data_IF_350959587501
#
_entry.id   IF_350959587501
#
_cell.length_a   1.000
_cell.length_b   1.000
_cell.length_c   1.000
_cell.angle_alpha   90.00
_cell.angle_beta   90.00
_cell.angle_gamma   90.00
#
_symmetry.space_group_name_H-M   'P 1'
#
loop_
_entity.id
_entity.type
_entity.pdbx_description
1 polymer ?
#
# COMPACT_ATOMS: atom_id res chain seq x y z
N UNK A 1 -47.93 2.37 21.98
CA UNK A 1 -47.69 3.92 21.30
C UNK A 1 -46.83 4.51 20.44
N UNK A 2 -46.50 3.87 19.81
CA UNK A 2 -46.46 4.84 18.37
C UNK A 2 -46.33 4.03 17.08
N UNK A 3 -47.19 4.44 15.96
CA UNK A 3 -48.09 3.75 14.98
C UNK A 3 -46.78 3.59 13.97
N UNK A 4 -46.53 2.75 13.29
CA UNK A 4 -46.17 2.19 12.20
C UNK A 4 -47.17 3.26 10.39
N UNK A 5 -45.92 4.56 10.10
CA UNK A 5 -46.49 4.94 9.40
C UNK A 5 -45.82 4.71 7.61
N UNK A 6 -47.27 4.07 6.90
CA UNK A 6 -46.80 3.90 5.51
C UNK A 6 -47.17 4.86 4.64
N UNK A 7 -46.38 4.85 4.07
CA UNK A 7 -46.37 5.93 3.42
C UNK A 7 -46.14 5.88 1.83
N UNK A 8 -47.34 5.60 0.91
CA UNK A 8 -47.36 5.27 -0.52
C UNK A 8 -47.08 6.21 -1.31
N UNK A 9 -45.75 5.85 -2.31
CA UNK A 9 -45.76 7.21 -3.37
C UNK A 9 -46.41 6.08 -4.62
N UNK A 10 -46.48 7.33 -4.76
CA UNK A 10 -47.37 6.78 -6.70
C UNK A 10 -46.23 6.99 -7.38
N UNK A 11 -46.34 6.22 -8.82
CA UNK A 11 -45.75 5.47 -9.45
C UNK A 11 -46.07 6.95 -10.76
N UNK A 12 -45.23 7.43 -11.04
CA UNK A 12 -45.11 8.06 -12.60
C UNK A 12 -45.12 7.59 -13.16
N UNK A 13 -46.29 7.83 -14.92
CA UNK A 13 -45.86 7.54 -16.07
C UNK A 13 -44.84 6.92 -16.95
N UNK A 14 -44.88 5.90 -17.58
CA UNK A 14 -43.97 5.45 -18.74
C UNK A 14 -43.87 6.58 -19.72
N UNK A 15 -42.11 6.67 -20.37
CA UNK A 15 -42.05 7.64 -21.25
C UNK A 15 -42.27 6.48 -22.58
N UNK A 16 -42.68 6.78 -23.66
CA UNK A 16 -42.24 5.99 -24.82
C UNK A 16 -41.51 5.75 -25.76
N UNK A 17 -40.74 4.89 -26.02
CA UNK A 17 -39.69 4.94 -26.75
C UNK A 17 -39.70 5.25 -28.51
N UNK A 18 -39.11 5.94 -29.19
CA UNK A 18 -39.16 5.29 -30.26
C UNK A 18 -38.06 5.32 -31.19
N UNK A 19 -37.78 3.84 -32.04
CA UNK A 19 -37.41 3.82 -33.30
C UNK A 19 -35.96 4.01 -33.44
N UNK A 20 -35.15 3.07 -33.76
CA UNK A 20 -33.70 2.90 -34.58
C UNK A 20 -34.02 3.72 -35.99
N UNK A 21 -33.37 4.37 -36.91
CA UNK A 21 -32.97 3.80 -37.37
C UNK A 21 -31.52 3.91 -38.26
N UNK A 22 -31.23 3.23 -38.81
CA UNK A 22 -29.87 3.29 -39.75
C UNK A 22 -28.63 3.53 -39.49
N UNK A 23 -27.76 2.24 -40.14
CA UNK A 23 -26.37 2.48 -40.20
C UNK A 23 -25.60 3.83 -40.64
N UNK A 24 -25.39 4.64 -39.87
CA UNK A 24 -24.60 5.82 -40.46
C UNK A 24 -22.95 5.47 -40.38
N UNK A 25 -22.35 5.01 -41.17
CA UNK A 25 -20.65 4.46 -40.83
C UNK A 25 -19.67 5.40 -41.36
N UNK A 26 -19.78 6.68 -40.06
CA UNK A 26 -18.89 7.14 -40.14
C UNK A 26 -17.54 6.93 -40.12
N UNK A 27 -16.87 6.94 -41.49
CA UNK A 27 -15.54 6.65 -41.49
C UNK A 27 -15.24 7.85 -41.04
N UNK A 28 -14.60 7.61 -39.47
CA UNK A 28 -13.73 8.69 -38.85
C UNK A 28 -12.19 8.20 -39.00
N UNK A 29 -11.77 9.04 -40.15
CA UNK A 29 -9.87 8.90 -39.79
C UNK A 29 -9.63 9.77 -39.00
N UNK A 30 -9.19 8.19 -37.48
CA UNK A 30 -8.24 8.49 -36.88
C UNK A 30 -6.89 8.43 -37.36
N UNK A 31 -6.25 9.31 -37.28
CA UNK A 31 -5.06 9.78 -36.85
C UNK A 31 -5.24 10.12 -35.79
N UNK A 32 -5.11 8.82 -34.87
CA UNK A 32 -4.28 9.27 -33.85
C UNK A 32 -2.88 8.80 -33.87
N UNK A 33 -2.49 10.24 -33.70
CA UNK A 33 -0.69 10.14 -33.32
C UNK A 33 -0.62 9.27 -31.77
N UNK A 34 0.10 8.47 -32.13
CA UNK A 34 0.49 7.85 -30.58
C UNK A 34 1.51 8.64 -29.81
N UNK A 35 0.33 9.17 -29.24
CA UNK A 35 1.02 10.53 -28.46
C UNK A 35 1.22 9.58 -26.65
N UNK A 36 1.54 8.99 -27.05
CA UNK A 36 2.06 7.90 -25.72
C UNK A 36 2.36 8.92 -24.70
N UNK A 37 2.23 10.26 -24.29
CA UNK A 37 2.95 11.23 -23.27
C UNK A 37 2.22 11.25 -21.85
N UNK A 38 2.99 9.87 -21.53
CA UNK A 38 2.06 9.44 -19.88
C UNK A 38 3.21 10.19 -19.26
N UNK A 39 3.33 11.31 -18.90
CA UNK A 39 4.59 12.19 -18.21
C UNK A 39 4.59 11.54 -16.63
N UNK A 40 5.11 10.36 -17.00
CA UNK A 40 5.43 9.85 -15.50
C UNK A 40 6.68 10.08 -15.01
N UNK A 41 6.86 10.21 -13.86
CA UNK A 41 8.39 10.13 -13.01
C UNK A 41 9.24 9.32 -12.93
N UNK A 42 10.13 10.22 -14.33
CA UNK A 42 11.56 9.42 -14.60
C UNK A 42 12.57 9.28 -13.95
N UNK A 43 13.68 7.99 -13.64
CA UNK A 43 14.73 8.43 -13.28
C UNK A 43 15.85 8.97 -14.07
N UNK A 44 17.35 9.48 -13.42
CA UNK A 44 17.69 9.77 -14.20
C UNK A 44 18.21 9.28 -15.56
N UNK A 45 18.09 8.23 -15.72
CA UNK A 45 18.73 7.25 -16.86
C UNK A 45 17.19 7.15 -17.71
N UNK A 46 16.34 7.79 -17.51
CA UNK A 46 15.39 8.12 -18.26
C UNK A 46 14.37 6.60 -17.77
N UNK A 47 13.92 5.57 -17.40
CA UNK A 47 13.27 4.54 -16.64
C UNK A 47 12.20 5.16 -15.81
N UNK A 48 11.20 4.66 -16.17
CA UNK A 48 10.11 5.02 -15.51
C UNK A 48 9.98 4.52 -13.93
N UNK A 49 9.86 4.94 -12.87
CA UNK A 49 10.22 4.65 -11.62
C UNK A 49 8.87 3.83 -10.89
N UNK A 50 7.18 4.37 -11.38
CA UNK A 50 6.40 3.80 -11.21
C UNK A 50 6.22 2.71 -11.78
N UNK A 51 6.57 1.45 -11.94
CA UNK A 51 6.70 0.42 -12.55
C UNK A 51 5.46 -0.44 -12.10
N UNK A 52 5.47 -0.34 -10.79
CA UNK A 52 4.47 -1.37 -10.19
C UNK A 52 2.82 -0.43 -10.03
N UNK A 53 2.95 0.56 -9.31
CA UNK A 53 1.77 1.27 -9.02
C UNK A 53 1.13 1.98 -10.04
N UNK A 54 1.43 2.33 -11.75
CA UNK A 54 1.06 2.50 -12.25
C UNK A 54 0.16 2.03 -13.20
N UNK A 55 0.21 0.44 -12.47
CA UNK A 55 -1.08 -0.55 -13.15
C UNK A 55 -2.28 -0.08 -12.47
N UNK A 56 -2.21 0.48 -11.50
CA UNK A 56 -3.64 1.23 -10.65
C UNK A 56 -3.62 2.49 -10.30
N UNK A 57 -2.77 3.18 -11.06
CA UNK A 57 -2.79 4.97 -11.07
C UNK A 57 -3.00 5.63 -12.18
N UNK A 58 -3.19 4.87 -13.44
CA UNK A 58 -2.80 5.45 -14.71
C UNK A 58 -3.92 4.76 -15.92
N UNK A 59 -4.42 4.04 -15.37
CA UNK A 59 -5.00 3.55 -16.29
C UNK A 59 -6.78 3.72 -15.78
N UNK A 60 -7.63 4.32 -17.01
CA UNK A 60 -8.58 4.96 -16.40
C UNK A 60 -9.70 3.43 -16.23
N UNK A 61 -9.20 2.20 -16.60
CA UNK A 61 -10.13 0.98 -16.08
C UNK A 61 -10.22 0.77 -14.71
N UNK A 62 -9.16 1.79 -14.23
CA UNK A 62 -8.63 1.35 -12.77
C UNK A 62 -9.31 2.59 -11.96
N UNK A 63 -10.22 3.35 -12.05
CA UNK A 63 -10.95 4.55 -11.55
C UNK A 63 -11.29 4.09 -10.00
N UNK A 64 -11.81 2.88 -9.98
CA UNK A 64 -11.94 2.63 -8.36
C UNK A 64 -11.13 2.42 -7.62
N UNK A 65 -9.89 1.66 -7.81
CA UNK A 65 -8.40 1.91 -7.37
C UNK A 65 -7.75 3.27 -7.25
N UNK A 66 -7.75 4.26 -8.62
CA UNK A 66 -7.72 5.41 -7.71
C UNK A 66 -8.42 6.70 -6.84
N UNK A 67 -10.19 6.24 -6.85
CA UNK A 67 -11.05 6.37 -6.06
C UNK A 67 -10.35 6.13 -4.88
N UNK A 68 -10.20 5.07 -4.37
CA UNK A 68 -9.54 4.71 -2.82
C UNK A 68 -8.41 5.76 -2.70
N UNK A 69 -7.25 5.72 -3.98
CA UNK A 69 -5.90 6.17 -3.53
C UNK A 69 -6.71 7.95 -3.03
N UNK A 70 -7.35 8.37 -3.85
CA UNK A 70 -8.07 9.84 -3.30
C UNK A 70 -8.50 9.72 -1.95
N UNK A 71 -9.34 9.09 -1.78
CA UNK A 71 -9.74 8.78 -0.09
C UNK A 71 -8.63 8.60 0.99
N UNK A 72 -7.57 8.04 0.77
CA UNK A 72 -6.09 8.13 1.26
C UNK A 72 -5.55 9.86 1.77
N UNK A 73 -5.98 10.91 1.00
CA UNK A 73 -5.65 12.01 0.71
C UNK A 73 -4.59 12.00 -0.44
N UNK A 74 -3.92 11.41 -1.45
CA UNK A 74 -3.04 11.09 -2.53
C UNK A 74 -3.71 12.35 -3.10
N UNK A 75 -3.02 12.84 -3.59
CA UNK A 75 -3.47 14.03 -5.09
C UNK A 75 -3.01 13.54 -6.53
N UNK A 76 -3.92 13.94 -7.72
CA UNK A 76 -3.29 14.04 -8.78
C UNK A 76 -2.10 13.74 -9.32
N UNK A 77 -1.29 15.11 -8.36
CA UNK A 77 -0.18 14.79 -8.64
C UNK A 77 0.93 13.49 -7.95
N UNK A 78 0.45 12.97 -7.34
CA UNK A 78 0.58 11.87 -6.30
C UNK A 78 0.64 10.86 -7.20
N UNK A 79 -0.05 10.45 -8.08
CA UNK A 79 -0.64 9.71 -8.96
C UNK A 79 0.80 9.05 -9.82
N UNK A 80 1.81 10.32 -10.05
CA UNK A 80 2.64 9.60 -11.20
C UNK A 80 3.93 9.45 -10.62
N UNK A 81 3.57 9.65 -9.10
CA UNK A 81 4.72 9.61 -8.53
C UNK A 81 4.74 7.57 -7.66
N UNK A 82 6.13 7.50 -7.58
CA UNK A 82 6.47 5.94 -7.14
C UNK A 82 5.54 5.92 -5.73
N UNK A 83 5.12 4.89 -5.08
CA UNK A 83 4.33 4.53 -4.01
C UNK A 83 5.57 3.30 -3.29
N UNK A 84 5.99 4.01 -1.88
CA UNK A 84 6.82 3.25 -1.27
C UNK A 84 6.22 2.70 -0.04
N UNK A 85 5.83 0.96 0.22
CA UNK A 85 5.23 0.65 1.09
C UNK A 85 6.54 1.13 2.41
N UNK A 86 5.78 1.38 3.98
CA UNK A 86 6.91 1.65 4.64
C UNK A 86 6.16 0.01 5.87
N UNK A 87 6.78 -0.50 6.09
CA UNK A 87 6.18 -1.85 6.81
C UNK A 87 6.99 -1.97 7.98
N UNK A 88 6.40 -1.39 9.43
CA UNK A 88 6.98 -1.15 10.77
C UNK A 88 6.11 -2.61 11.64
N UNK A 89 6.64 -2.37 12.49
CA UNK A 89 6.42 -4.09 13.51
C UNK A 89 6.30 -3.57 14.59
N UNK A 90 5.39 -2.27 15.03
CA UNK A 90 5.58 -2.00 16.02
C UNK A 90 4.21 -2.26 16.81
N UNK A 91 4.59 -2.99 18.09
CA UNK A 91 3.01 -2.94 19.04
C UNK A 91 3.90 -2.41 20.63
N UNK A 92 3.00 -2.00 21.46
CA UNK A 92 3.35 -1.69 22.43
C UNK A 92 3.80 -2.70 23.65
N UNK A 93 3.45 -3.75 23.39
CA UNK A 93 4.31 -4.91 24.56
C UNK A 93 5.59 -5.25 24.55
N UNK A 94 6.50 -4.75 24.30
CA UNK A 94 7.88 -5.16 23.81
C UNK A 94 8.46 -3.91 23.70
N UNK A 95 9.95 -3.51 24.70
CA UNK A 95 10.79 -2.54 24.26
C UNK A 95 11.39 -2.41 23.11
N UNK A 96 11.85 -3.53 22.07
CA UNK A 96 12.61 -3.25 20.98
C UNK A 96 11.31 -2.52 19.66
N UNK A 97 10.43 -2.36 19.79
CA UNK A 97 9.15 -2.61 19.23
C UNK A 97 8.58 -1.28 19.60
N UNK A 98 8.06 -1.15 20.60
CA UNK A 98 7.19 0.11 20.93
C UNK A 98 7.90 1.79 20.01
N UNK A 99 8.76 2.21 19.80
CA UNK A 99 9.04 3.24 18.94
C UNK A 99 9.05 3.24 17.87
N UNK A 100 8.96 1.78 17.10
CA UNK A 100 9.02 2.26 15.76
C UNK A 100 8.00 2.38 14.75
N UNK A 101 6.74 3.00 15.48
CA UNK A 101 6.06 3.64 14.94
C UNK A 101 6.28 5.32 14.31
N UNK A 102 7.20 5.77 15.81
CA UNK A 102 7.59 7.34 15.35
C UNK A 102 8.65 6.82 14.47
N UNK A 103 9.61 6.14 14.45
CA UNK A 103 10.36 5.46 13.32
C UNK A 103 10.01 5.41 11.90
N UNK A 104 8.70 4.81 11.68
CA UNK A 104 7.92 4.91 10.63
C UNK A 104 7.38 6.21 10.47
N UNK A 105 7.20 6.80 11.19
CA UNK A 105 6.63 8.39 10.68
C UNK A 105 7.63 9.12 10.38
N UNK A 106 9.21 9.11 10.81
CA UNK A 106 10.06 9.71 10.81
C UNK A 106 10.70 8.93 8.88
N UNK A 107 10.53 7.48 8.63
CA UNK A 107 10.98 7.58 7.43
C UNK A 107 9.75 8.24 6.46
N UNK A 108 8.85 8.28 6.76
CA UNK A 108 7.94 8.99 5.70
C UNK A 108 8.19 10.15 5.71
N UNK A 109 8.24 10.64 6.38
CA UNK A 109 8.88 12.22 6.10
C UNK A 109 9.92 12.59 4.92
N UNK A 110 11.22 11.16 5.06
CA UNK A 110 12.82 11.16 4.68
C UNK A 110 11.87 10.49 2.58
N UNK A 111 10.51 9.73 2.57
CA UNK A 111 10.45 9.18 1.63
C UNK A 111 9.22 10.72 1.07
N UNK A 112 8.68 11.18 1.59
CA UNK A 112 7.70 12.59 1.02
C UNK A 112 8.80 13.58 0.83
N UNK A 113 9.76 13.76 1.34
CA UNK A 113 10.80 14.75 0.90
C UNK A 113 11.87 14.49 -0.16
N UNK A 114 11.64 13.06 -0.54
CA UNK A 114 12.43 12.44 -1.47
C UNK A 114 11.06 12.49 -3.26
N UNK A 115 10.51 13.10 -2.69
CA UNK A 115 9.10 13.20 -4.19
C UNK A 115 8.58 11.74 -4.69
N UNK A 116 8.34 11.02 -3.35
CA UNK A 116 7.77 10.01 -3.01
C UNK A 116 6.63 9.60 -2.64
N UNK A 117 5.26 8.46 -2.96
CA UNK A 117 4.61 8.62 -1.82
C UNK A 117 4.75 7.42 -0.42
N UNK A 118 4.92 8.37 0.46
CA UNK A 118 5.03 6.92 1.40
C UNK A 118 4.01 6.16 2.40
N UNK A 119 3.04 5.24 2.01
CA UNK A 119 2.58 4.53 2.84
C UNK A 119 2.66 3.88 4.06
N UNK A 120 2.37 3.53 4.88
CA UNK A 120 2.67 2.80 6.30
C UNK A 120 1.83 1.92 6.44
N UNK A 121 2.06 1.03 6.92
CA UNK A 121 1.66 -0.26 7.44
C UNK A 121 2.07 -1.11 8.16
N UNK A 122 1.76 -1.83 9.07
CA UNK A 122 2.13 -2.85 10.17
C UNK A 122 1.73 -3.84 9.90
N UNK A 123 2.95 -5.09 10.41
CA UNK A 123 2.88 -6.42 10.70
C UNK A 123 3.45 -6.53 12.21
N UNK A 124 2.78 -8.01 12.27
CA UNK A 124 2.92 -8.33 13.78
C UNK A 124 4.39 -8.26 13.87
N UNK A 125 4.16 -8.81 15.37
CA UNK A 125 5.71 -9.69 16.16
C UNK A 125 5.01 -10.52 17.70
N UNK A 126 6.66 -10.95 18.02
CA UNK A 126 6.23 -11.44 19.17
C UNK A 126 7.82 -11.55 20.17
N UNK A 127 7.86 -11.29 21.23
CA UNK A 127 8.56 -11.11 22.29
C UNK A 127 9.06 -12.61 22.59
N UNK A 128 10.42 -12.77 21.96
CA UNK A 128 11.01 -14.13 22.62
C UNK A 128 11.61 -13.74 24.45
N UNK A 129 12.24 -12.21 24.44
CA UNK A 129 12.08 -12.08 26.02
C UNK A 129 11.32 -12.22 27.06
N UNK A 130 9.86 -12.04 26.40
CA UNK A 130 8.81 -12.33 27.48
C UNK A 130 8.73 -13.95 27.65
N UNK A 131 8.38 -14.26 26.28
CA UNK A 131 7.78 -15.79 25.86
C UNK A 131 8.58 -17.22 26.03
N UNK A 132 10.10 -16.80 26.69
CA UNK A 132 11.48 -17.38 26.92
C UNK A 132 10.71 -18.18 28.56
N UNK A 133 10.88 -19.88 28.19
CA UNK A 133 10.67 -21.08 29.32
C UNK A 133 9.01 -21.42 29.00
N UNK A 134 8.15 -20.49 28.33
CA UNK A 134 6.96 -21.26 28.29
C UNK A 134 6.63 -21.52 26.99
N UNK A 135 5.16 -21.94 26.68
CA UNK A 135 4.62 -22.74 25.52
C UNK A 135 4.44 -21.44 24.93
N UNK A 136 4.46 -20.64 25.25
CA UNK A 136 4.50 -19.28 23.97
C UNK A 136 5.67 -18.96 23.06
N UNK A 137 6.73 -19.59 23.55
CA UNK A 137 8.37 -19.98 22.44
C UNK A 137 7.56 -20.59 21.52
N UNK A 138 6.81 -21.77 21.16
CA UNK A 138 6.37 -22.07 20.20
C UNK A 138 5.83 -21.17 19.05
N UNK A 139 5.38 -20.40 19.28
CA UNK A 139 4.99 -19.27 18.66
C UNK A 139 6.25 -18.34 18.04
N UNK A 140 7.27 -18.30 18.52
CA UNK A 140 8.27 -17.24 18.17
C UNK A 140 9.17 -17.43 16.83
N UNK A 141 9.53 -18.65 16.48
CA UNK A 141 10.25 -18.97 14.96
C UNK A 141 9.06 -18.77 13.64
N UNK A 142 8.22 -19.40 14.00
CA UNK A 142 7.11 -19.53 12.98
C UNK A 142 6.40 -17.83 12.67
N UNK A 143 6.83 -16.77 13.54
CA UNK A 143 6.33 -15.49 13.61
C UNK A 143 7.21 -14.95 12.10
N UNK A 144 8.51 -15.34 11.73
CA UNK A 144 9.07 -14.67 10.69
C UNK A 144 8.34 -15.16 9.48
N UNK A 145 7.51 -16.23 9.32
CA UNK A 145 7.33 -16.52 7.91
C UNK A 145 5.84 -15.53 7.68
N UNK A 146 4.95 -15.50 8.86
CA UNK A 146 4.13 -14.69 9.28
C UNK A 146 3.89 -13.32 8.95
N UNK A 147 5.67 -12.66 9.03
CA UNK A 147 6.08 -10.98 8.75
C UNK A 147 6.56 -11.08 7.32
N UNK A 148 7.11 -12.55 6.73
CA UNK A 148 7.36 -12.25 5.16
C UNK A 148 6.09 -12.50 4.36
N UNK A 149 5.00 -13.45 4.46
CA UNK A 149 4.01 -13.20 3.87
C UNK A 149 2.60 -12.37 4.20
N UNK A 150 3.11 -11.36 5.87
CA UNK A 150 2.55 -10.02 5.79
C UNK A 150 2.59 -9.20 4.62
N UNK A 151 4.32 -8.54 4.55
CA UNK A 151 4.49 -7.95 3.81
C UNK A 151 4.51 -7.84 2.17
N UNK A 152 4.81 -9.63 1.91
CA UNK A 152 4.57 -9.91 0.58
C UNK A 152 3.08 -9.68 0.18
N UNK A 153 2.57 -10.21 1.07
CA UNK A 153 0.52 -9.54 0.59
C UNK A 153 0.31 -8.31 0.55
N UNK A 154 0.90 -7.70 1.08
CA UNK A 154 0.63 -5.69 1.13
C UNK A 154 1.25 -5.24 -0.23
N UNK A 155 2.32 -5.70 -0.26
CA UNK A 155 3.32 -5.41 -1.51
C UNK A 155 2.79 -5.83 -2.87
N UNK A 156 2.34 -6.88 -2.50
CA UNK A 156 1.24 -7.57 -3.89
C UNK A 156 0.23 -7.12 -4.30
N UNK A 157 -0.52 -6.51 -3.08
CA UNK A 157 -2.00 -6.44 -3.20
C UNK A 157 -1.97 -4.95 -3.26
N UNK A 158 -1.54 -4.24 -3.34
CA UNK A 158 -1.14 -2.58 -3.00
C UNK A 158 -0.29 -2.24 -4.61
N UNK A 159 0.71 -3.07 -5.24
CA UNK A 159 0.83 -2.55 -6.22
C UNK A 159 2.24 -1.47 -5.97
N UNK A 160 2.76 -1.32 -4.29
CA UNK A 160 4.11 -0.74 -4.21
C UNK A 160 5.21 -0.84 -4.58
N UNK A 161 5.74 0.88 -5.35
CA UNK A 161 6.72 0.57 -6.58
C UNK A 161 8.29 -0.34 -5.61
N UNK A 162 8.04 -0.08 -4.50
CA UNK A 162 9.40 0.01 -3.41
C UNK A 162 8.88 -0.40 -1.93
N UNK A 163 9.80 -0.88 -0.95
CA UNK A 163 9.65 -1.12 0.42
C UNK A 163 10.56 -0.85 1.34
N UNK A 164 10.24 0.14 2.32
CA UNK A 164 11.35 -0.08 3.68
C UNK A 164 10.77 -0.47 5.05
N UNK A 165 11.36 -1.42 5.07
CA UNK A 165 11.29 -2.44 6.36
C UNK A 165 11.64 -1.62 7.80
N UNK A 166 11.17 -1.78 8.65
CA UNK A 166 11.70 -1.19 10.06
C UNK A 166 11.42 -2.23 11.17
N UNK A 167 12.29 -3.45 11.23
CA UNK A 167 12.56 -4.38 12.38
C UNK A 167 12.84 -3.87 13.69
N UNK A 168 12.47 -4.63 15.06
CA UNK A 168 13.41 -4.30 15.91
C UNK A 168 13.92 -5.28 16.53
N UNK A 169 12.97 -6.67 16.66
CA UNK A 169 13.22 -7.66 17.33
C UNK A 169 14.21 -8.77 16.19
N UNK A 170 14.40 -9.90 16.84
CA UNK A 170 15.23 -10.80 15.96
C UNK A 170 14.57 -11.50 14.75
N UNK A 171 13.50 -11.90 14.81
CA UNK A 171 12.68 -13.06 14.08
C UNK A 171 11.85 -11.90 12.97
N UNK A 172 11.98 -10.91 13.61
CA UNK A 172 11.18 -9.34 12.42
C UNK A 172 12.38 -9.21 11.62
N UNK A 173 13.86 -8.83 11.61
CA UNK A 173 15.01 -8.73 10.52
C UNK A 173 14.78 -9.86 9.25
N UNK A 174 14.79 -11.08 9.72
CA UNK A 174 14.74 -12.16 8.85
C UNK A 174 13.53 -12.10 8.13
N UNK A 175 12.61 -11.97 8.68
CA UNK A 175 11.06 -11.86 7.93
C UNK A 175 11.06 -10.91 6.77
N UNK A 176 11.51 -10.21 7.38
CA UNK A 176 11.67 -8.72 6.25
C UNK A 176 12.60 -8.90 5.15
N UNK A 177 13.68 -9.79 5.17
CA UNK A 177 14.62 -9.87 4.06
C UNK A 177 14.24 -11.06 3.05
N UNK A 178 13.35 -12.39 3.75
CA UNK A 178 12.62 -13.22 2.97
C UNK A 178 11.29 -12.35 2.07
N UNK A 179 10.54 -11.43 2.67
CA UNK A 179 9.76 -10.97 2.10
C UNK A 179 10.37 -9.83 0.59
N UNK A 180 11.66 -9.31 0.87
CA UNK A 180 12.32 -8.42 0.12
C UNK A 180 13.03 -9.67 -0.91
N UNK A 181 13.38 -10.25 -0.68
CA UNK A 181 13.93 -11.42 -1.52
C UNK A 181 12.46 -11.70 -2.36
N UNK A 182 11.28 -12.41 -2.61
CA UNK A 182 10.49 -12.53 -2.62
C UNK A 182 9.85 -11.70 -3.64
N UNK A 183 9.41 -10.77 -3.58
CA UNK A 183 8.64 -9.36 -3.86
C UNK A 183 9.64 -8.92 -4.70
N UNK A 184 10.92 -8.77 -4.30
CA UNK A 184 12.03 -8.68 -5.64
C UNK A 184 11.37 -7.65 -5.95
N UNK A 185 11.85 -6.22 -5.28
CA UNK A 185 11.65 -4.44 -5.47
C UNK A 185 12.31 -3.61 -4.68
N UNK A 186 13.13 -2.88 -5.38
CA UNK A 186 13.79 -1.71 -4.92
C UNK A 186 13.59 -1.70 -3.28
N UNK A 187 14.47 -2.30 -2.27
CA UNK A 187 14.07 -2.35 -0.88
C UNK A 187 15.33 -2.29 0.61
N UNK A 188 14.65 -1.61 1.31
CA UNK A 188 15.56 -1.11 2.57
C UNK A 188 14.94 -1.82 4.22
N UNK A 189 16.26 -1.91 4.38
CA UNK A 189 15.49 -2.80 5.93
C UNK A 189 16.50 -1.31 6.92
N UNK A 190 15.72 -0.79 7.86
CA UNK A 190 16.04 0.26 8.71
C UNK A 190 16.19 -0.37 10.20
N UNK A 191 17.03 -0.44 10.12
CA UNK A 191 17.28 -1.32 11.95
C UNK A 191 17.01 -0.27 13.25
N UNK A 192 15.63 -1.09 13.74
CA UNK A 192 14.91 -0.21 14.94
C UNK A 192 16.40 -0.28 16.14
N UNK A 193 17.41 -0.10 16.10
CA UNK A 193 18.39 -0.19 17.12
C UNK A 193 17.81 -0.74 18.38
N UNK A 194 19.46 -0.98 18.89
CA UNK A 194 20.01 -2.09 20.09
C UNK A 194 19.91 -1.06 21.42
N UNK A 195 19.17 -1.66 22.28
CA UNK A 195 18.45 -0.96 23.25
C UNK A 195 19.70 -0.36 24.25
N UNK A 196 20.17 0.55 25.05
CA UNK A 196 21.47 0.81 26.09
C UNK A 196 20.81 -0.15 27.30
N UNK A 197 22.28 0.00 27.75
CA UNK A 197 22.63 -1.37 28.42
C UNK A 197 21.90 -0.15 30.21
N UNK A 198 21.18 -0.97 30.96
CA UNK A 198 20.41 -0.47 32.17
C UNK A 198 22.27 -0.40 32.85
N UNK A 199 21.84 0.95 33.54
CA UNK A 199 22.80 1.24 34.98
C UNK A 199 21.88 1.01 36.37
N UNK A 200 22.57 0.35 37.22
CA UNK A 200 22.35 0.75 38.79
C UNK A 200 22.37 1.59 39.30
#
# INVERSE_FOLDING_TARGET
>A
MLRLATSSRPLSPSVPSPLRPTLLQCRALLSTSSSDDTAGFKAADGQRLNRYSAVITQSKARGASQAMLYATGLTEADMDRPQVGIASMWWEGNPCNMHLLDLARDVKKGVTAADLVGLCFNTIGVSDGISMGTDGMSYSLQSRELIADSIETVMGGQWYDGNICIPGCDKNMPGCVIAMARVNRPSLMVYGGTIRAGCS
#
